data_IF_815710087004
#
_entry.id   IF_815710087004
#
_cell.length_a   1.000
_cell.length_b   1.000
_cell.length_c   1.000
_cell.angle_alpha   90.00
_cell.angle_beta   90.00
_cell.angle_gamma   90.00
#
_symmetry.space_group_name_H-M   'P 1'
#
loop_
_entity.id
_entity.type
_entity.pdbx_description
1 polymer ?
#
# COMPACT_ATOMS: atom_id res chain seq x y z
N UNK A 1 -6.05 -19.17 5.37
CA UNK A 1 -6.26 -20.21 6.51
C UNK A 1 -7.59 -21.37 5.54
N UNK A 2 -8.39 -21.02 5.31
CA UNK A 2 -9.66 -21.42 4.97
C UNK A 2 -9.54 -21.99 3.35
N UNK A 3 -9.19 -21.18 2.56
CA UNK A 3 -8.82 -21.24 1.40
C UNK A 3 -7.58 -22.35 1.83
N UNK A 4 -7.04 -22.48 2.14
CA UNK A 4 -5.87 -23.69 2.01
C UNK A 4 -6.11 -24.81 2.63
N UNK A 5 -7.43 -24.98 3.06
CA UNK A 5 -8.10 -25.94 3.88
C UNK A 5 -8.60 -26.78 2.47
N UNK A 6 -9.21 -25.94 2.02
CA UNK A 6 -9.96 -26.42 0.93
C UNK A 6 -9.01 -26.35 -0.70
N UNK A 7 -8.05 -25.99 -0.75
CA UNK A 7 -7.09 -26.20 -1.55
C UNK A 7 -6.43 -27.59 -1.26
N UNK A 8 -6.14 -28.00 -0.17
CA UNK A 8 -5.85 -29.12 0.57
C UNK A 8 -6.56 -30.32 0.11
N UNK A 9 -7.77 -30.01 0.41
CA UNK A 9 -8.74 -31.05 0.56
C UNK A 9 -9.39 -31.11 -0.89
N UNK A 10 -9.14 -30.43 -2.04
CA UNK A 10 -9.18 -30.86 -3.16
C UNK A 10 -8.30 -31.51 -3.93
N UNK A 11 -6.84 -31.15 -3.12
CA UNK A 11 -5.48 -31.92 -3.56
C UNK A 11 -4.66 -30.91 -4.87
N UNK A 12 -5.18 -29.65 -4.89
CA UNK A 12 -5.08 -28.57 -5.59
C UNK A 12 -2.91 -27.81 -4.95
N UNK A 13 -2.76 -28.41 -3.60
CA UNK A 13 -1.44 -28.18 -4.04
C UNK A 13 -0.74 -29.24 -2.65
N UNK A 14 0.30 -29.28 -3.05
CA UNK A 14 1.26 -30.52 -2.86
C UNK A 14 1.35 -31.00 -1.09
N UNK A 15 0.59 -31.89 -0.44
CA UNK A 15 0.36 -32.51 1.14
C UNK A 15 1.48 -32.34 1.69
N UNK A 16 2.61 -31.79 1.47
CA UNK A 16 3.62 -31.41 2.28
C UNK A 16 3.60 -29.84 2.78
N UNK A 17 2.53 -28.36 2.03
CA UNK A 17 2.21 -27.69 2.78
C UNK A 17 0.94 -27.92 3.51
N UNK A 18 1.03 -26.71 4.47
CA UNK A 18 -0.53 -27.21 5.39
C UNK A 18 -1.16 -25.40 4.63
N UNK A 19 -2.49 -25.51 5.61
CA UNK A 19 -3.90 -24.91 5.35
C UNK A 19 -3.06 -23.25 5.83
N UNK A 20 -2.58 -23.34 7.26
CA UNK A 20 -1.42 -22.30 7.84
C UNK A 20 -0.62 -21.43 6.98
N UNK A 21 0.46 -22.49 5.81
CA UNK A 21 1.41 -22.20 5.29
C UNK A 21 0.58 -20.94 4.35
N UNK A 22 -0.78 -21.00 3.35
CA UNK A 22 -1.51 -20.32 2.82
C UNK A 22 -1.64 -19.02 3.70
N UNK A 23 -2.17 -19.50 4.71
CA UNK A 23 -2.54 -18.40 5.77
C UNK A 23 -1.75 -17.46 6.20
N UNK A 24 -0.58 -17.65 6.45
CA UNK A 24 0.76 -16.99 6.95
C UNK A 24 1.23 -15.99 6.07
N UNK A 25 1.28 -16.38 4.23
CA UNK A 25 1.31 -15.73 3.48
C UNK A 25 0.60 -14.71 3.23
N UNK A 26 -0.68 -15.04 3.35
CA UNK A 26 -1.37 -13.80 3.09
C UNK A 26 -1.63 -12.94 4.29
N UNK A 27 -1.46 -13.41 5.75
CA UNK A 27 -1.78 -12.60 6.65
C UNK A 27 0.04 -11.46 6.25
N UNK A 28 0.76 -12.06 6.32
CA UNK A 28 2.42 -11.46 6.02
C UNK A 28 1.92 -10.21 4.59
N UNK A 29 0.98 -10.62 3.46
CA UNK A 29 1.25 -9.43 2.74
C UNK A 29 0.04 -8.44 2.73
N UNK A 30 -1.32 -8.89 3.86
CA UNK A 30 -1.92 -7.73 4.74
C UNK A 30 -1.49 -7.12 5.67
N UNK A 31 -0.36 -7.49 6.91
CA UNK A 31 0.33 -6.86 7.36
C UNK A 31 1.30 -5.99 6.67
N UNK A 32 1.79 -5.97 5.69
CA UNK A 32 2.93 -5.21 5.28
C UNK A 32 2.15 -4.36 3.71
N UNK A 33 1.15 -4.87 3.36
CA UNK A 33 0.28 -3.96 2.04
C UNK A 33 0.51 -2.33 2.11
N UNK A 34 0.54 -1.45 3.19
CA UNK A 34 0.50 -0.19 2.78
C UNK A 34 1.94 0.29 3.47
N UNK A 35 2.34 -0.19 4.14
CA UNK A 35 4.15 -0.12 4.47
C UNK A 35 5.06 0.63 3.08
N UNK A 36 4.47 0.92 2.45
CA UNK A 36 4.86 2.35 1.40
C UNK A 36 3.97 3.33 1.72
N UNK A 37 3.01 3.83 2.36
CA UNK A 37 2.30 4.96 2.08
C UNK A 37 3.22 6.15 2.67
N UNK A 38 3.22 6.90 2.38
CA UNK A 38 3.74 8.01 3.05
C UNK A 38 3.17 8.68 4.07
N UNK A 39 4.01 9.82 4.52
CA UNK A 39 2.65 10.30 5.45
C UNK A 39 1.81 11.05 5.17
N UNK A 40 0.43 11.40 5.64
CA UNK A 40 -0.94 11.58 5.39
C UNK A 40 -1.44 10.70 3.69
N UNK A 41 -1.06 9.06 3.70
CA UNK A 41 -1.28 8.56 2.51
C UNK A 41 -1.55 8.62 1.33
N UNK A 42 -2.73 8.71 0.86
CA UNK A 42 -3.26 8.89 -0.69
C UNK A 42 -2.67 10.29 -1.16
N UNK A 43 -3.11 11.43 -0.53
CA UNK A 43 -2.74 12.73 -0.46
C UNK A 43 -1.14 13.10 -0.05
N UNK A 44 -0.45 12.20 0.72
CA UNK A 44 1.24 12.15 0.69
C UNK A 44 1.49 11.81 -1.01
N UNK A 45 0.92 10.97 -1.58
CA UNK A 45 1.31 10.11 -2.61
C UNK A 45 1.05 11.60 -3.97
N UNK A 46 -0.33 11.97 -3.59
CA UNK A 46 -0.13 13.31 -4.72
C UNK A 46 0.82 14.79 -4.47
N UNK A 47 1.43 14.73 -3.38
CA UNK A 47 1.82 15.72 -2.94
C UNK A 47 3.12 15.92 -3.44
N UNK A 48 4.05 14.31 -3.44
CA UNK A 48 5.11 13.60 -3.73
C UNK A 48 4.93 13.48 -5.59
N UNK A 49 4.04 13.57 -6.15
CA UNK A 49 4.07 13.20 -7.72
C UNK A 49 3.87 15.02 -7.75
N UNK A 50 3.08 15.96 -7.26
CA UNK A 50 2.50 17.32 -7.91
C UNK A 50 3.99 17.56 -7.31
N UNK A 51 5.12 17.66 -6.45
CA UNK A 51 6.52 17.83 -6.49
C UNK A 51 7.14 17.45 -7.83
N UNK A 52 7.65 16.62 -8.13
CA UNK A 52 8.36 16.46 -8.74
C UNK A 52 7.50 16.01 -9.95
N UNK A 53 6.50 16.96 -11.04
CA UNK A 53 5.77 17.24 -11.89
C UNK A 53 5.66 18.79 -12.17
N UNK A 54 5.58 19.54 -10.82
CA UNK A 54 5.63 20.87 -11.26
C UNK A 54 6.64 21.83 -10.62
N UNK A 55 6.91 21.66 -9.57
CA UNK A 55 7.65 22.51 -8.19
C UNK A 55 9.46 22.66 -8.52
N UNK A 56 10.23 22.55 -7.82
CA UNK A 56 11.72 22.56 -7.61
C UNK A 56 11.93 21.05 -8.32
N UNK A 57 11.14 20.34 -7.47
CA UNK A 57 11.38 18.94 -8.26
C UNK A 57 11.91 18.28 -9.95
N UNK A 58 10.82 19.35 -10.17
CA UNK A 58 10.47 19.16 -12.16
C UNK A 58 12.04 19.23 -12.72
N UNK A 59 12.67 20.12 -12.14
CA UNK A 59 14.12 20.66 -12.23
C UNK A 59 15.19 20.16 -12.30
N UNK A 60 15.12 19.24 -10.72
CA UNK A 60 15.81 18.56 -10.21
C UNK A 60 15.69 16.83 -11.10
N UNK A 61 15.19 16.73 -11.91
CA UNK A 61 14.75 15.06 -12.27
C UNK A 61 15.14 15.52 -13.93
N UNK A 62 14.99 16.65 -14.57
CA UNK A 62 14.83 16.02 -15.83
C UNK A 62 15.64 15.95 -16.94
N UNK A 63 17.12 15.86 -16.50
CA UNK A 63 17.92 15.01 -17.06
C UNK A 63 18.02 13.43 -17.34
N UNK A 64 17.19 12.91 -15.81
CA UNK A 64 17.15 11.66 -15.66
C UNK A 64 16.55 10.94 -17.15
N UNK A 65 16.48 9.36 -17.47
CA UNK A 65 16.20 8.46 -18.24
C UNK A 65 14.39 8.40 -17.70
N UNK A 66 14.00 8.42 -18.85
CA UNK A 66 12.30 8.89 -18.86
C UNK A 66 12.09 7.40 -18.33
N UNK A 67 12.50 6.15 -17.92
CA UNK A 67 11.86 5.32 -16.79
C UNK A 67 11.74 6.22 -15.00
N UNK A 68 13.02 6.81 -15.08
CA UNK A 68 13.65 6.73 -13.35
C UNK A 68 12.45 8.18 -13.46
N UNK A 69 12.87 8.61 -13.92
CA UNK A 69 11.70 10.11 -14.15
C UNK A 69 10.18 9.96 -13.99
N UNK A 70 9.91 8.66 -14.77
CA UNK A 70 8.58 8.18 -14.32
C UNK A 70 8.11 7.70 -12.83
N UNK A 71 8.95 7.10 -12.42
CA UNK A 71 8.72 6.60 -10.82
C UNK A 71 8.30 7.68 -10.14
N UNK A 72 9.41 8.39 -10.23
CA UNK A 72 9.22 9.94 -9.23
C UNK A 72 8.10 10.71 -9.72
N UNK A 73 7.55 11.26 -10.96
CA UNK A 73 6.46 11.49 -11.19
C UNK A 73 5.47 10.94 -10.74
N UNK A 74 5.20 9.55 -10.85
CA UNK A 74 3.90 9.11 -10.57
C UNK A 74 4.24 8.20 -9.05
N UNK A 75 4.82 8.60 -8.40
CA UNK A 75 5.61 7.95 -6.95
C UNK A 75 3.77 7.17 -6.48
N UNK A 76 4.14 5.95 -6.04
CA UNK A 76 3.33 4.91 -5.92
C UNK A 76 3.59 4.25 -4.25
N UNK A 77 2.81 4.33 -3.47
CA UNK A 77 2.43 3.36 -2.26
C UNK A 77 3.05 2.02 -2.46
N UNK A 78 2.19 0.96 -3.33
CA UNK A 78 2.88 -0.22 -3.12
C UNK A 78 4.34 -0.44 -4.05
N UNK A 79 4.53 0.51 -4.87
CA UNK A 79 5.92 0.30 -5.09
C UNK A 79 6.89 0.49 -4.19
N UNK A 80 6.65 1.59 -3.72
CA UNK A 80 7.16 2.15 -2.28
C UNK A 80 7.61 0.76 -1.39
N UNK A 81 6.43 0.32 -0.92
CA UNK A 81 6.18 -0.97 -0.22
C UNK A 81 6.94 -2.03 -0.67
N UNK A 82 7.12 -2.28 -2.12
CA UNK A 82 7.75 -3.79 -2.15
C UNK A 82 9.69 -3.11 -1.90
N UNK A 83 9.89 -1.65 -2.39
CA UNK A 83 11.29 -1.44 -2.05
C UNK A 83 11.84 -1.23 -0.49
N UNK A 84 10.89 -0.81 -0.12
CA UNK A 84 11.02 -1.14 1.73
C UNK A 84 10.95 -2.57 2.02
N UNK A 85 10.36 -3.15 1.60
CA UNK A 85 10.22 -4.51 2.25
C UNK A 85 11.65 -5.65 1.58
N UNK A 86 12.09 -5.06 0.59
CA UNK A 86 12.94 -5.45 -0.59
C UNK A 86 14.99 -4.83 -0.23
N UNK A 87 14.67 -4.05 -0.19
CA UNK A 87 16.27 -3.17 -0.02
C UNK A 87 16.06 -1.90 1.49
N UNK A 88 15.11 -1.07 1.59
CA UNK A 88 15.20 -0.17 2.63
C UNK A 88 15.28 -0.41 4.19
N UNK A 89 15.12 -1.73 4.33
CA UNK A 89 14.46 -2.06 5.49
C UNK A 89 16.23 -2.37 6.71
N UNK A 90 15.78 -2.30 7.66
CA UNK A 90 16.87 -2.45 8.92
C UNK A 90 17.51 -3.79 9.23
N UNK A 91 18.31 -4.26 7.64
CA UNK A 91 19.01 -5.63 8.22
C UNK A 91 20.28 -5.68 8.03
N UNK A 92 21.22 -6.12 9.09
CA UNK A 92 22.07 -6.17 8.84
C UNK A 92 23.09 -6.75 7.36
N UNK A 93 22.26 -7.41 6.27
CA UNK A 93 22.90 -7.77 5.42
C UNK A 93 21.47 -7.40 4.11
N UNK A 94 22.12 -7.54 3.31
CA UNK A 94 21.28 -7.39 2.05
C UNK A 94 20.00 -8.13 1.94
N UNK A 95 19.21 -7.40 1.40
CA UNK A 95 17.51 -7.88 1.20
C UNK A 95 15.92 -7.35 1.90
N UNK A 96 16.35 -6.13 2.40
CA UNK A 96 15.62 -5.71 3.37
C UNK A 96 15.19 -6.58 4.61
N UNK A 97 13.69 -7.23 4.65
CA UNK A 97 13.37 -7.75 6.03
C UNK A 97 13.35 -9.41 5.45
N UNK A 98 14.00 -9.56 4.30
CA UNK A 98 13.77 -11.07 3.95
C UNK A 98 13.05 -11.84 3.77
N UNK A 99 11.72 -11.21 3.79
CA UNK A 99 10.05 -12.27 3.41
C UNK A 99 10.44 -13.20 2.24
N UNK A 100 9.83 -14.55 2.54
CA UNK A 100 10.01 -14.89 1.41
C UNK A 100 9.26 -14.77 0.12
N UNK A 101 9.89 -15.21 -1.14
CA UNK A 101 9.15 -14.95 -2.40
C UNK A 101 7.64 -15.56 -2.32
N UNK A 102 7.12 -16.13 -1.72
CA UNK A 102 5.85 -16.51 -2.02
C UNK A 102 5.30 -15.00 -1.05
N UNK A 103 5.55 -14.65 -0.13
CA UNK A 103 4.84 -13.55 0.84
C UNK A 103 5.21 -11.92 0.00
N UNK A 104 6.51 -12.23 -0.72
CA UNK A 104 6.44 -11.06 -1.65
C UNK A 104 5.81 -11.26 -2.96
N UNK A 105 5.41 -12.29 -3.34
CA UNK A 105 4.77 -12.74 -4.37
C UNK A 105 2.95 -12.06 -4.20
N UNK A 106 2.42 -12.77 -2.65
CA UNK A 106 1.58 -11.79 -2.54
C UNK A 106 1.08 -10.94 -1.98
N UNK A 107 2.25 -10.21 -1.88
CA UNK A 107 1.90 -8.31 -1.48
C UNK A 107 1.79 -7.80 -2.80
N UNK A 108 2.34 -8.55 -3.90
CA UNK A 108 2.83 -7.16 -4.98
C UNK A 108 1.60 -7.51 -5.64
N UNK A 109 0.69 -5.95 -5.84
CA UNK A 109 -1.20 -6.03 -6.03
C UNK A 109 -0.79 -5.66 -7.40
N UNK A 110 0.47 -4.85 -8.28
CA UNK A 110 0.86 -4.61 -9.35
C UNK A 110 1.74 -4.86 -10.03
N UNK A 111 1.97 -6.16 -10.72
CA UNK A 111 3.41 -6.57 -11.02
C UNK A 111 3.55 -6.17 -12.38
N UNK A 112 4.12 -4.44 -12.24
CA UNK A 112 4.57 -3.35 -13.46
C UNK A 112 5.19 -2.48 -13.12
N UNK A 113 6.00 -1.80 -14.33
CA UNK A 113 6.79 -0.84 -13.50
C UNK A 113 5.45 0.46 -13.97
N UNK A 114 6.02 1.58 -13.88
CA UNK A 114 5.28 3.05 -14.28
C UNK A 114 5.03 2.97 -15.20
N UNK A 115 6.09 3.11 -16.20
CA UNK A 115 6.24 3.23 -17.94
C UNK A 115 5.13 2.31 -18.67
N UNK A 116 5.27 1.37 -17.94
CA UNK A 116 4.23 0.41 -18.32
C UNK A 116 2.71 0.68 -18.12
N UNK A 117 2.50 1.38 -17.04
CA UNK A 117 1.69 1.88 -16.94
C UNK A 117 1.00 2.84 -17.50
N UNK A 118 1.53 3.62 -18.29
CA UNK A 118 1.38 4.58 -19.46
C UNK A 118 1.02 4.44 -20.58
N UNK A 119 0.99 2.78 -20.71
CA UNK A 119 1.40 2.63 -22.49
C UNK A 119 -0.34 2.10 -22.29
N UNK A 120 -1.35 2.52 -21.84
CA UNK A 120 -2.32 1.67 -21.45
C UNK A 120 -2.60 0.38 -21.63
N UNK A 121 -1.92 -0.57 -21.67
CA UNK A 121 -1.70 -1.83 -21.72
C UNK A 121 -1.36 -2.81 -20.83
N UNK A 122 -1.94 -2.09 -18.86
CA UNK A 122 -2.15 -2.92 -18.02
C UNK A 122 -3.81 -2.53 -18.07
N UNK A 123 -4.11 -3.34 -17.38
CA UNK A 123 -5.74 -3.39 -16.69
C UNK A 123 -5.69 -2.72 -15.66
N UNK A 124 -4.91 -2.45 -14.67
CA UNK A 124 -5.42 -0.90 -13.96
C UNK A 124 -4.55 0.14 -14.56
N UNK A 125 -5.29 1.35 -14.91
CA UNK A 125 -4.29 2.02 -15.33
C UNK A 125 -4.01 3.17 -13.72
N UNK A 126 -2.53 3.99 -14.02
CA UNK A 126 -2.11 4.65 -12.82
C UNK A 126 -1.34 3.95 -11.69
N UNK A 127 -1.69 3.14 -11.85
CA UNK A 127 -1.52 1.82 -10.94
C UNK A 127 -0.03 1.14 -11.26
N UNK A 128 0.81 1.27 -10.66
CA UNK A 128 2.20 -0.02 -10.74
C UNK A 128 2.43 -0.44 -9.01
N UNK A 129 3.28 -1.54 -9.21
CA UNK A 129 4.14 -1.82 -7.66
C UNK A 129 5.37 -2.40 -7.78
N UNK A 130 6.29 -1.59 -9.06
CA UNK A 130 7.49 -1.51 -8.97
C UNK A 130 8.27 -0.59 -9.39
N UNK A 131 9.26 -0.16 -8.70
CA UNK A 131 10.67 0.91 -9.56
C UNK A 131 11.47 0.21 -10.30
N UNK A 132 12.33 0.89 -10.74
CA UNK A 132 13.12 0.64 -12.11
C UNK A 132 14.16 -0.10 -11.34
N UNK A 133 14.14 0.38 -10.35
CA UNK A 133 15.78 0.08 -9.32
C UNK A 133 15.34 -1.44 -8.49
N UNK A 134 14.13 -1.98 -8.43
CA UNK A 134 13.97 -3.35 -7.74
C UNK A 134 13.15 -4.34 -8.98
N UNK A 135 13.27 -3.82 -10.32
CA UNK A 135 13.03 -4.74 -11.09
C UNK A 135 13.80 -6.26 -11.23
N UNK A 136 15.02 -5.85 -11.18
CA UNK A 136 16.01 -7.50 -11.04
C UNK A 136 15.26 -8.25 -9.78
N UNK A 137 15.37 -7.92 -8.70
CA UNK A 137 14.57 -8.64 -8.25
C UNK A 137 12.94 -9.16 -8.06
N UNK A 138 12.63 -8.25 -8.44
CA UNK A 138 11.16 -8.57 -8.65
C UNK A 138 11.10 -9.76 -9.76
N UNK A 139 11.95 -10.09 -10.67
CA UNK A 139 12.00 -11.05 -12.42
C UNK A 139 12.02 -12.00 -11.54
N UNK A 140 13.30 -11.96 -10.18
CA UNK A 140 13.41 -13.08 -9.56
C UNK A 140 12.46 -13.97 -8.39
N UNK A 141 11.62 -12.92 -8.21
CA UNK A 141 10.49 -13.01 -6.71
C UNK A 141 9.52 -13.77 -8.34
N UNK A 142 9.18 -13.45 -9.63
CA UNK A 142 7.93 -13.91 -10.32
C UNK A 142 8.62 -15.00 -10.90
N UNK A 143 10.04 -15.52 -10.97
CA UNK A 143 10.61 -16.44 -11.71
C UNK A 143 10.58 -17.45 -10.68
N UNK A 144 10.67 -17.59 -9.65
CA UNK A 144 10.97 -18.59 -8.33
C UNK A 144 9.17 -18.78 -7.91
N UNK A 145 8.14 -17.63 -8.33
CA UNK A 145 7.22 -18.20 -7.71
C UNK A 145 6.08 -18.54 -8.82
N UNK A 146 6.96 -18.96 -10.14
CA UNK A 146 6.23 -18.95 -11.15
C UNK A 146 4.90 -18.25 -11.92
N UNK A 147 5.07 -16.52 -11.90
CA UNK A 147 4.17 -15.55 -12.26
C UNK A 147 4.12 -15.84 -14.04
N UNK A 148 2.97 -16.44 -14.10
CA UNK A 148 2.89 -16.36 -15.90
C UNK A 148 3.19 -15.09 -16.74
N UNK A 149 3.75 -15.26 -17.93
CA UNK A 149 3.66 -14.00 -18.50
C UNK A 149 2.62 -13.34 -19.35
N UNK A 150 2.24 -12.85 -19.66
CA UNK A 150 0.34 -12.43 -20.21
C UNK A 150 1.17 -11.84 -21.72
N UNK A 151 0.17 -11.98 -22.43
CA UNK A 151 0.16 -10.66 -23.43
C UNK A 151 0.38 -9.88 -23.37
N UNK A 152 1.60 -9.26 -24.10
CA UNK A 152 1.96 -7.80 -23.99
C UNK A 152 3.39 -7.63 -23.07
N UNK A 153 3.99 -8.95 -22.44
CA UNK A 153 5.38 -9.06 -21.97
C UNK A 153 5.12 -8.47 -20.42
N UNK A 154 4.39 -8.46 -19.84
CA UNK A 154 4.36 -8.48 -18.28
C UNK A 154 3.38 -9.80 -17.31
N UNK A 155 4.44 -9.76 -15.86
CA UNK A 155 3.51 -10.90 -15.21
C UNK A 155 2.10 -10.92 -14.79
N UNK A 156 1.86 -11.80 -14.30
CA UNK A 156 0.13 -11.88 -13.72
C UNK A 156 0.81 -11.69 -12.23
N UNK A 157 -0.75 -11.07 -11.70
CA UNK A 157 -0.84 -11.35 -10.14
C UNK A 157 -0.25 -12.72 -9.40
N UNK A 158 0.23 -12.64 -8.74
CA UNK A 158 0.31 -14.04 -7.65
C UNK A 158 -1.23 -14.28 -7.23
N UNK A 159 -1.72 -15.77 -7.15
CA UNK A 159 -2.71 -16.33 -6.89
C UNK A 159 -3.06 -15.17 -5.51
N UNK A 160 -2.39 -15.46 -4.25
CA UNK A 160 -2.83 -15.01 -3.04
C UNK A 160 -2.52 -13.88 -3.09
N UNK A 161 -2.20 -12.60 -4.07
CA UNK A 161 -2.60 -10.90 -3.74
C UNK A 161 -4.07 -11.32 -3.74
N UNK A 162 -5.04 -11.66 -4.67
CA UNK A 162 -6.34 -11.18 -4.63
C UNK A 162 -6.82 -11.34 -3.56
N UNK A 163 -6.07 -12.51 -2.66
CA UNK A 163 -6.93 -12.76 -1.27
C UNK A 163 -6.35 -11.66 -0.56
N UNK A 164 -5.28 -10.88 -1.11
CA UNK A 164 -4.78 -9.75 0.44
C UNK A 164 -5.85 -8.82 -0.04
N UNK A 165 -5.79 -8.79 -1.32
CA UNK A 165 -6.90 -7.57 -2.07
C UNK A 165 -8.31 -7.09 -1.12
N UNK A 166 -9.20 -8.47 -1.79
CA UNK A 166 -10.43 -8.44 -1.17
C UNK A 166 -10.16 -8.30 0.96
N UNK A 167 -9.46 -8.96 1.03
CA UNK A 167 -9.20 -8.52 2.79
C UNK A 167 -8.99 -7.28 3.08
N UNK A 168 -8.28 -6.70 2.37
CA UNK A 168 -7.88 -5.02 2.23
C UNK A 168 -9.52 -4.39 2.18
N UNK A 169 -10.13 -4.80 0.87
CA UNK A 169 -11.30 -3.95 0.82
C UNK A 169 -12.44 -4.37 1.91
N UNK A 170 -13.06 -5.22 2.47
CA UNK A 170 -13.37 -5.96 3.59
C UNK A 170 -13.18 -5.19 5.21
N UNK A 171 -11.58 -5.27 5.37
CA UNK A 171 -11.24 -4.37 6.44
C UNK A 171 -11.86 -2.80 6.41
N UNK A 172 -11.16 -2.31 5.08
CA UNK A 172 -11.69 -0.29 5.20
C UNK A 172 -13.39 -0.53 5.26
N UNK A 173 -14.15 -1.65 4.83
CA UNK A 173 -15.83 -1.55 4.56
C UNK A 173 -16.04 -1.58 5.94
N UNK A 174 -15.12 -2.34 7.07
CA UNK A 174 -15.58 -2.42 8.22
C UNK A 174 -14.93 -0.86 9.52
N UNK A 175 -13.76 -0.93 8.80
CA UNK A 175 -13.25 -0.20 10.37
C UNK A 175 -13.68 1.55 10.02
N UNK A 176 -13.32 1.73 8.41
CA UNK A 176 -14.03 3.10 8.37
C UNK A 176 -15.12 3.86 8.74
N UNK A 177 -16.09 2.59 9.35
CA UNK A 177 -17.53 2.87 9.18
C UNK A 177 -17.14 2.85 11.29
N UNK A 178 -16.89 1.94 11.63
CA UNK A 178 -16.34 2.08 13.37
C UNK A 178 -16.03 3.32 13.82
N UNK A 179 -14.62 3.96 13.22
CA UNK A 179 -13.98 4.88 13.43
C UNK A 179 -15.28 5.92 13.37
N UNK A 180 -16.05 6.24 12.38
CA UNK A 180 -17.04 7.41 12.10
C UNK A 180 -17.74 7.33 13.21
N UNK A 181 -18.31 6.16 13.76
CA UNK A 181 -19.27 5.87 15.04
C UNK A 181 -18.62 6.48 16.40
N UNK A 182 -17.16 5.90 16.41
CA UNK A 182 -16.83 6.25 17.42
C UNK A 182 -16.03 7.50 17.85
N UNK A 183 -15.78 8.54 16.73
CA UNK A 183 -16.03 9.92 16.57
C UNK A 183 -16.52 10.76 16.05
N UNK A 184 -17.81 10.08 16.52
CA UNK A 184 -19.39 10.66 16.40
C UNK A 184 -19.77 11.49 15.30
N UNK A 185 -19.11 10.96 13.88
CA UNK A 185 -19.25 11.61 12.57
C UNK A 185 -20.15 10.67 11.56
N UNK A 186 -20.49 9.96 12.58
CA UNK A 186 -21.20 8.88 11.45
C UNK A 186 -22.49 7.97 12.50
N UNK A 187 -24.11 8.23 12.29
CA UNK A 187 -24.64 7.74 12.83
C UNK A 187 -25.01 5.72 12.72
N UNK A 188 -25.19 5.47 14.26
CA UNK A 188 -24.85 3.91 14.02
C UNK A 188 -25.95 3.31 13.03
N UNK A 189 -27.09 3.48 13.56
CA UNK A 189 -28.11 3.09 12.67
C UNK A 189 -27.63 2.73 11.18
N UNK A 190 -27.39 3.80 10.75
CA UNK A 190 -27.16 3.67 9.37
C UNK A 190 -26.14 2.92 8.97
N UNK A 191 -24.65 2.81 9.69
CA UNK A 191 -23.57 2.02 9.95
C UNK A 191 -24.16 0.11 10.26
N UNK A 192 -25.27 0.33 11.13
CA UNK A 192 -25.65 -0.95 11.13
C UNK A 192 -26.39 -1.90 10.04
N UNK A 193 -27.28 -1.21 9.30
CA UNK A 193 -27.80 -1.46 8.46
C UNK A 193 -27.21 -1.44 6.80
N UNK A 194 -26.00 -1.10 6.76
CA UNK A 194 -25.12 -1.20 5.68
C UNK A 194 -24.15 -2.79 6.13
N UNK A 195 -23.51 -2.87 7.54
CA UNK A 195 -22.96 -3.82 7.58
C UNK A 195 -23.86 -5.27 7.60
N UNK A 196 -24.82 -5.22 8.03
CA UNK A 196 -25.75 -6.26 7.96
C UNK A 196 -26.57 -6.61 6.73
N UNK A 197 -26.16 -5.78 5.38
CA UNK A 197 -26.64 -6.51 4.26
C UNK A 197 -25.55 -7.69 4.07
N UNK A 198 -24.66 -8.20 4.63
CA UNK A 198 -24.18 -9.62 4.48
C UNK A 198 -24.81 -10.04 5.34
N UNK A 199 -25.66 -10.22 6.50
CA UNK A 199 -26.06 -11.56 6.84
C UNK A 199 -27.64 -11.62 6.66
N UNK A 200 -27.92 -13.09 7.33
CA UNK A 200 -29.62 -13.27 6.85
C UNK A 200 -30.16 -13.05 7.84
N UNK A 201 -31.64 -12.87 7.85
CA UNK A 201 -32.53 -12.36 9.23
C UNK A 201 -32.23 -13.18 10.01
N UNK A 202 -32.24 -14.46 10.11
CA UNK A 202 -31.81 -15.12 11.66
C UNK A 202 -30.58 -14.43 12.27
N UNK A 203 -29.25 -14.91 11.95
CA UNK A 203 -27.95 -13.60 12.30
C UNK A 203 -28.91 -12.15 12.87
N UNK A 204 -29.27 -11.09 12.24
CA UNK A 204 -29.71 -10.29 12.33
C UNK A 204 -30.99 -10.16 13.33
N UNK A 205 -31.55 -10.84 13.11
CA UNK A 205 -32.64 -11.12 14.84
C UNK A 205 -32.03 -11.50 15.65
N UNK A 206 -30.53 -12.36 15.66
CA UNK A 206 -30.28 -12.62 17.09
C UNK A 206 -29.09 -11.44 17.45
N UNK A 207 -28.40 -11.17 16.54
CA UNK A 207 -27.47 -9.68 17.00
C UNK A 207 -28.92 -8.55 17.25
N UNK A 208 -29.77 -8.30 17.07
CA UNK A 208 -30.93 -7.52 17.88
C UNK A 208 -30.87 -7.48 19.08
N UNK A 209 -31.45 -8.86 19.29
CA UNK A 209 -31.75 -9.71 20.71
C UNK A 209 -30.24 -9.29 21.42
N UNK A 210 -29.24 -9.13 20.97
CA UNK A 210 -28.27 -10.06 22.00
C UNK A 210 -27.42 -8.33 22.05
N UNK A 211 -27.46 -7.04 21.00
CA UNK A 211 -27.40 -5.69 21.60
C UNK A 211 -27.76 -5.04 22.37
N UNK A 212 -29.24 -5.54 23.18
CA UNK A 212 -30.10 -5.04 24.05
C UNK A 212 -29.53 -4.68 25.54
N UNK A 213 -29.34 -3.25 25.51
CA UNK A 213 -28.52 -3.23 26.53
C UNK A 213 -26.82 -2.83 26.34
N UNK A 214 -26.70 -3.08 25.29
CA UNK A 214 -25.33 -3.08 25.12
C UNK A 214 -24.91 -1.21 25.05
N UNK A 215 -23.96 -1.03 25.13
CA UNK A 215 -23.20 0.44 25.19
C UNK A 215 -22.43 0.29 23.73
N UNK A 216 -22.61 1.36 22.68
CA UNK A 216 -22.19 1.18 20.88
C UNK A 216 -20.74 0.47 21.04
N UNK A 217 -19.54 0.43 21.33
CA UNK A 217 -18.48 -0.32 21.26
C UNK A 217 -18.63 -1.97 21.65
N UNK A 218 -19.98 -2.32 22.23
CA UNK A 218 -19.42 -3.39 22.32
C UNK A 218 -20.84 -4.27 21.31
N UNK A 219 -21.76 -2.95 20.93
CA UNK A 219 -22.53 -3.01 19.76
C UNK A 219 -21.69 -3.66 18.23
N UNK A 220 -20.78 -2.26 18.08
CA UNK A 220 -19.87 -2.28 16.62
C UNK A 220 -19.16 -3.75 16.79
N UNK A 221 -18.34 -4.59 18.32
CA UNK A 221 -17.38 -5.64 18.59
C UNK A 221 -18.56 -6.37 17.96
N UNK A 222 -19.43 -6.69 18.35
CA UNK A 222 -20.54 -7.93 18.26
C UNK A 222 -20.51 -7.87 16.66
N UNK A 223 -21.15 -6.73 15.98
CA UNK A 223 -21.58 -6.70 14.38
C UNK A 223 -20.45 -7.11 13.75
N UNK A 224 -19.01 -6.50 13.97
CA UNK A 224 -17.46 -6.55 13.31
C UNK A 224 -17.61 -8.31 13.34
N UNK A 225 -17.81 -9.01 14.59
CA UNK A 225 -17.13 -10.07 14.30
C UNK A 225 -18.08 -10.87 13.53
N UNK A 226 -19.41 -11.25 13.50
CA UNK A 226 -20.17 -11.39 12.58
C UNK A 226 -19.98 -11.42 11.18
N UNK A 227 -19.52 -10.01 10.72
CA UNK A 227 -19.96 -9.65 9.33
C UNK A 227 -18.12 -10.20 8.55
N UNK A 228 -17.50 -10.12 9.57
CA UNK A 228 -15.70 -11.05 9.45
C UNK A 228 -16.19 -12.24 8.55
N UNK A 229 -16.87 -12.74 9.46
CA UNK A 229 -17.17 -14.35 9.52
C UNK A 229 -17.83 -14.35 8.28
N UNK A 230 -18.76 -13.74 7.72
CA UNK A 230 -19.34 -13.50 6.51
C UNK A 230 -18.83 -13.37 5.12
N UNK A 231 -17.56 -12.44 5.55
CA UNK A 231 -16.52 -11.50 4.46
C UNK A 231 -15.61 -12.54 4.16
N UNK A 232 -15.08 -13.60 5.40
CA UNK A 232 -13.91 -14.71 4.80
C UNK A 232 -14.66 -15.60 4.30
N UNK A 233 -15.77 -15.96 4.20
CA UNK A 233 -16.58 -16.87 3.47
C UNK A 233 -16.82 -16.81 2.69
N UNK A 234 -17.35 -15.45 1.89
CA UNK A 234 -17.40 -15.11 0.52
C UNK A 234 -16.35 -15.07 -0.13
N UNK A 235 -15.08 -14.23 0.65
CA UNK A 235 -13.88 -14.28 0.21
C UNK A 235 -13.31 -15.66 -0.51
N UNK A 236 -13.49 -16.46 0.33
CA UNK A 236 -12.94 -17.99 0.18
C UNK A 236 -13.64 -18.91 -0.45
N UNK A 237 -14.97 -18.69 -1.17
CA UNK A 237 -15.79 -19.03 -2.29
C UNK A 237 -15.56 -18.45 -3.36
N UNK A 238 -15.66 -16.78 -3.15
CA UNK A 238 -14.96 -16.30 -4.96
C UNK A 238 -13.98 -16.72 -5.06
N UNK A 239 -12.95 -16.85 -4.14
CA UNK A 239 -11.37 -17.55 -4.72
C UNK A 239 -11.97 -18.99 -5.38
N UNK A 240 -11.90 -19.66 -4.24
CA UNK A 240 -12.21 -21.26 -5.12
C UNK A 240 -13.03 -21.48 -6.34
N UNK A 241 -14.33 -21.08 -6.13
CA UNK A 241 -15.05 -20.46 -7.80
C UNK A 241 -14.84 -20.16 -8.94
N UNK A 242 -13.62 -19.55 -8.73
CA UNK A 242 -12.97 -19.12 -9.45
C UNK A 242 -10.98 -19.43 -10.23
N UNK A 243 -11.18 -20.21 -9.48
CA UNK A 243 -9.43 -20.76 -8.96
C UNK A 243 -8.83 -20.89 -10.16
N UNK A 244 -9.57 -21.45 -11.04
CA UNK A 244 -8.65 -22.13 -12.47
C UNK A 244 -8.31 -20.44 -13.37
N UNK A 245 -9.05 -19.27 -13.12
CA UNK A 245 -9.19 -17.80 -13.70
C UNK A 245 -8.20 -16.97 -12.69
N UNK A 246 -8.02 -17.31 -11.51
CA UNK A 246 -7.02 -17.35 -11.15
C UNK A 246 -5.44 -17.52 -11.30
N UNK A 247 -5.61 -18.64 -11.55
CA UNK A 247 -4.35 -19.70 -11.73
C UNK A 247 -3.62 -19.72 -13.23
N UNK A 248 -4.60 -18.69 -13.90
CA UNK A 248 -3.94 -18.58 -15.45
C UNK A 248 -3.72 -17.08 -15.39
N UNK A 249 -4.20 -16.09 -14.51
CA UNK A 249 -3.77 -15.17 -13.98
C UNK A 249 -4.10 -13.77 -14.73
N UNK A 250 -5.89 -14.75 -15.15
CA UNK A 250 -6.83 -13.81 -15.87
C UNK A 250 -7.83 -12.90 -15.10
N UNK A 251 -7.26 -13.27 -13.31
CA UNK A 251 -8.54 -12.45 -12.61
C UNK A 251 -7.81 -11.53 -12.31
N UNK A 252 -8.46 -10.28 -11.92
CA UNK A 252 -8.11 -9.17 -11.04
C UNK A 252 -9.11 -8.73 -9.87
N UNK A 253 -8.55 -9.24 -9.27
CA UNK A 253 -9.47 -9.12 -8.03
C UNK A 253 -10.50 -10.14 -8.24
N UNK A 254 -11.28 -10.75 -6.74
CA UNK A 254 -11.97 -11.52 -6.28
C UNK A 254 -13.16 -10.57 -5.61
N UNK A 255 -13.58 -9.54 -5.29
CA UNK A 255 -14.63 -8.65 -4.80
C UNK A 255 -15.72 -8.79 -5.76
N UNK A 256 -15.57 -8.52 -7.24
CA UNK A 256 -16.28 -8.57 -7.80
C UNK A 256 -17.33 -9.90 -8.49
N UNK A 257 -16.65 -10.82 -7.76
CA UNK A 257 -17.01 -12.12 -7.92
C UNK A 257 -17.76 -13.02 -6.66
N UNK A 258 -18.05 -11.76 -5.33
CA UNK A 258 -18.31 -12.31 -4.51
C UNK A 258 -20.07 -11.92 -4.80
N UNK A 259 -21.33 -12.92 -3.48
CA UNK A 259 -21.91 -12.28 -4.08
C UNK A 259 -22.83 -10.70 -3.83
N UNK A 260 -23.78 -10.87 -4.12
CA UNK A 260 -24.25 -9.03 -4.49
C UNK A 260 -24.05 -8.89 -3.53
N UNK A 261 -24.73 -9.32 -2.40
CA UNK A 261 -25.08 -8.76 -0.69
C UNK A 261 -23.59 -8.19 -0.28
N UNK A 262 -22.44 -8.81 -0.42
CA UNK A 262 -21.15 -8.46 0.24
C UNK A 262 -20.57 -7.56 -0.79
N UNK A 263 -20.86 -7.31 -2.74
CA UNK A 263 -20.25 -6.28 -3.03
C UNK A 263 -21.02 -4.84 -2.69
N UNK A 264 -22.61 -4.97 -2.53
CA UNK A 264 -23.25 -4.05 -2.40
C UNK A 264 -22.89 -3.48 -0.76
N UNK A 265 -22.86 -4.42 -0.05
CA UNK A 265 -21.85 -3.89 1.64
C UNK A 265 -20.75 -2.96 1.43
N UNK A 266 -19.63 -3.85 0.55
CA UNK A 266 -18.57 -2.64 0.77
C UNK A 266 -18.75 -1.71 -0.38
N UNK A 267 -19.53 -1.91 -1.43
CA UNK A 267 -19.79 -0.60 -2.28
C UNK A 267 -20.68 0.37 -1.05
N UNK A 268 -21.32 -0.15 -0.43
CA UNK A 268 -22.36 1.37 0.59
C UNK A 268 -21.42 1.88 1.68
N UNK A 269 -20.32 0.80 1.92
CA UNK A 269 -19.52 1.20 2.79
C UNK A 269 -18.38 2.30 2.59
N UNK A 270 -17.95 1.68 1.72
CA UNK A 270 -17.06 2.52 0.72
C UNK A 270 -17.50 4.53 0.44
N UNK A 271 -18.97 4.25 -0.05
CA UNK A 271 -19.67 5.71 -0.28
C UNK A 271 -19.85 6.54 1.27
N UNK A 272 -20.11 5.84 1.88
CA UNK A 272 -20.54 5.79 3.23
C UNK A 272 -19.06 6.89 3.59
N UNK A 273 -18.35 6.09 3.51
CA UNK A 273 -16.72 6.84 4.16
C UNK A 273 -16.06 7.60 3.35
N UNK A 274 -16.45 7.80 2.08
CA UNK A 274 -16.46 8.85 1.13
C UNK A 274 -16.95 10.62 1.41
N UNK A 275 -18.32 9.91 1.51
CA UNK A 275 -18.94 11.23 1.15
C UNK A 275 -19.03 11.55 2.84
N UNK A 276 -18.70 10.80 4.27
CA UNK A 276 -19.32 12.01 5.20
C UNK A 276 -17.82 12.04 5.81
N UNK A 277 -16.66 11.00 5.67
CA UNK A 277 -15.50 11.18 6.96
C UNK A 277 -14.29 11.55 5.76
N UNK A 278 -14.39 11.40 4.85
CA UNK A 278 -13.51 11.52 3.77
C UNK A 278 -13.49 13.52 3.21
N UNK A 279 -14.72 13.69 3.67
CA UNK A 279 -14.99 15.09 3.52
C UNK A 279 -14.89 15.90 5.13
N UNK A 280 -14.54 15.62 5.83
CA UNK A 280 -15.15 16.33 7.15
C UNK A 280 -13.58 17.46 7.23
N UNK A 281 -14.19 18.77 7.44
CA UNK A 281 -13.16 19.54 7.30
C UNK A 281 -11.89 19.49 8.15
N UNK A 282 -11.44 18.82 9.03
CA UNK A 282 -10.51 18.36 9.96
C UNK A 282 -9.58 17.61 8.96
N UNK A 283 -10.32 16.89 8.28
CA UNK A 283 -9.63 15.91 6.99
C UNK A 283 -9.15 16.80 5.92
N UNK A 284 -9.50 17.41 5.42
CA UNK A 284 -9.17 18.25 4.66
C UNK A 284 -8.43 19.29 4.43
N UNK A 285 -8.90 19.99 5.59
CA UNK A 285 -7.58 20.97 6.23
C UNK A 285 -6.06 20.35 6.48
N UNK A 286 -5.70 19.06 7.22
CA UNK A 286 -4.76 18.10 7.00
C UNK A 286 -4.18 18.28 5.59
N UNK A 287 -5.17 17.70 4.58
CA UNK A 287 -4.66 17.52 3.15
C UNK A 287 -4.12 18.24 2.74
N UNK A 288 -4.86 19.53 2.96
CA UNK A 288 -4.15 20.80 2.22
C UNK A 288 -2.83 21.24 2.96
N UNK A 289 -2.46 20.83 4.28
CA UNK A 289 -1.09 21.10 5.06
C UNK A 289 -0.04 19.97 4.22
N UNK A 290 -0.62 18.99 3.83
CA UNK A 290 0.27 18.17 3.37
C UNK A 290 0.90 18.35 2.59
N UNK A 291 0.74 18.97 1.19
CA UNK A 291 1.24 19.60 0.26
C UNK A 291 2.72 20.37 0.17
N UNK A 292 2.13 21.18 1.40
CA UNK A 292 3.23 22.12 2.34
C UNK A 292 4.23 21.01 2.60
N UNK A 293 4.12 20.68 3.30
CA UNK A 293 5.15 19.69 3.92
C UNK A 293 5.86 18.68 3.93
N UNK A 294 4.93 18.06 2.40
CA UNK A 294 6.08 17.54 1.61
C UNK A 294 6.83 18.07 0.59
N UNK A 295 6.01 19.07 0.48
CA UNK A 295 7.24 19.90 -0.86
C UNK A 295 8.27 20.56 0.06
N UNK A 296 7.95 20.75 1.36
CA UNK A 296 9.21 21.51 2.31
C UNK A 296 10.74 20.09 2.08
N UNK A 297 10.14 19.01 2.87
CA UNK A 297 10.98 17.87 3.23
C UNK A 297 12.19 17.47 1.85
N UNK A 298 11.05 17.52 0.64
CA UNK A 298 11.65 16.81 -0.27
C UNK A 298 12.47 18.34 -1.13
N UNK A 299 12.16 19.71 -0.87
CA UNK A 299 12.90 20.49 -1.22
C UNK A 299 14.45 20.67 -0.49
N UNK A 300 14.58 20.21 0.50
CA UNK A 300 15.29 20.39 1.54
C UNK A 300 16.17 18.91 1.11
N UNK A 301 15.96 18.24 0.97
CA UNK A 301 16.58 16.68 1.42
C UNK A 301 16.67 16.22 -0.12
N UNK A 302 16.32 16.55 -1.36
CA UNK A 302 16.45 15.99 -2.73
C UNK A 302 17.83 16.87 -2.98
N UNK A 303 17.38 18.27 -2.68
CA UNK A 303 18.49 19.13 -2.95
C UNK A 303 20.02 18.95 -1.94
N UNK A 304 19.98 18.43 -0.95
CA UNK A 304 21.42 17.94 -0.44
C UNK A 304 21.48 16.57 -0.68
N UNK A 305 20.77 15.82 -0.96
CA UNK A 305 21.06 14.41 -1.78
C UNK A 305 21.88 14.54 -2.70
N UNK A 306 20.90 15.49 -3.88
CA UNK A 306 22.23 15.52 -4.95
C UNK A 306 23.08 16.08 -5.47
N UNK A 307 23.63 17.22 -4.27
CA UNK A 307 24.55 18.28 -3.77
C UNK A 307 25.80 17.73 -3.36
N UNK A 308 25.10 16.49 -2.48
CA UNK A 308 26.27 15.73 -2.03
C UNK A 308 27.05 14.67 -3.38
N UNK A 309 25.80 14.02 -4.17
CA UNK A 309 26.43 12.82 -5.18
C UNK A 309 27.21 13.67 -6.02
N UNK A 310 26.28 14.55 -6.44
CA UNK A 310 27.09 15.45 -7.72
C UNK A 310 28.37 16.64 -6.99
N UNK A 311 28.93 16.47 -5.86
CA UNK A 311 29.88 16.86 -5.63
C UNK A 311 31.39 15.83 -5.09
N UNK A 312 30.80 14.27 -5.17
CA UNK A 312 31.37 13.21 -5.00
C UNK A 312 32.01 13.53 -3.44
N UNK A 313 31.08 13.74 -2.68
CA UNK A 313 31.11 13.26 -1.30
C UNK A 313 32.23 15.22 -0.79
N UNK A 314 32.26 16.02 -1.67
CA UNK A 314 32.87 16.90 -1.26
C UNK A 314 31.83 18.25 -1.39
N UNK A 315 30.66 17.92 -0.38
CA UNK A 315 29.60 19.24 -0.21
C UNK A 315 29.97 20.07 1.41
N UNK A 316 29.19 21.42 1.26
CA UNK A 316 29.18 22.34 2.05
C UNK A 316 28.35 21.91 3.76
N UNK A 317 29.00 22.30 4.44
CA UNK A 317 28.42 22.20 5.92
C UNK A 317 26.95 22.07 5.65
N UNK A 318 26.30 22.52 5.16
CA UNK A 318 24.75 22.95 5.40
C UNK A 318 24.04 21.65 4.73
N UNK A 319 24.56 21.07 3.78
CA UNK A 319 24.46 19.85 2.86
C UNK A 319 24.68 19.29 3.53
N UNK A 320 25.73 18.63 4.27
CA UNK A 320 26.30 17.64 5.02
C UNK A 320 25.85 17.11 5.82
N UNK A 321 24.99 18.07 6.98
CA UNK A 321 24.44 18.15 8.05
C UNK A 321 22.99 17.84 7.80
N UNK A 322 22.33 17.96 6.37
CA UNK A 322 21.30 17.29 6.11
C UNK A 322 21.40 15.82 5.83
N UNK A 323 22.34 15.72 5.14
CA UNK A 323 22.05 13.99 4.84
C UNK A 323 22.67 13.72 5.92
N UNK A 324 23.70 13.61 6.96
CA UNK A 324 23.81 13.19 8.28
C UNK A 324 22.65 13.04 9.31
N UNK A 325 21.42 14.03 9.27
CA UNK A 325 20.54 13.95 10.18
C UNK A 325 19.35 12.94 9.24
N UNK A 326 19.14 13.23 7.88
CA UNK A 326 18.26 11.60 7.47
C UNK A 326 19.25 10.49 7.14
N UNK A 327 20.62 9.97 7.70
CA UNK A 327 21.00 8.82 7.38
C UNK A 327 21.36 8.48 6.60
N UNK A 328 21.74 9.14 5.39
CA UNK A 328 21.81 8.99 3.93
C UNK A 328 23.14 7.91 3.98
N UNK A 329 22.78 7.01 3.05
CA UNK A 329 23.93 6.24 3.29
C UNK A 329 24.39 6.50 1.20
N UNK A 330 25.22 7.71 0.85
CA UNK A 330 25.00 8.05 -0.19
C UNK A 330 26.56 7.84 -0.87
N UNK A 331 27.25 7.48 -0.17
CA UNK A 331 28.51 7.27 -0.19
C UNK A 331 29.05 5.66 -0.67
N UNK A 332 27.50 4.31 -0.33
CA UNK A 332 27.17 3.57 -0.48
C UNK A 332 26.79 3.14 -1.91
N UNK A 333 26.33 4.03 -2.52
CA UNK A 333 25.84 4.08 -3.89
C UNK A 333 26.40 4.04 -5.06
N UNK A 334 26.01 2.73 -6.31
CA UNK A 334 27.25 2.54 -7.11
C UNK A 334 26.16 2.43 -8.41
N UNK A 335 26.93 2.28 -9.84
CA UNK A 335 25.71 2.00 -10.89
C UNK A 335 25.98 0.93 -10.87
N UNK A 336 25.83 -0.22 -10.01
CA UNK A 336 25.53 -1.82 -11.01
C UNK A 336 23.99 -2.17 -10.86
N UNK A 337 23.55 -1.40 -10.28
CA UNK A 337 22.12 -1.18 -10.16
C UNK A 337 21.41 -1.49 -11.17
N UNK A 338 22.19 -0.60 -12.59
CA UNK A 338 21.63 -0.15 -13.75
C UNK A 338 20.12 1.29 -13.38
N UNK A 339 20.52 1.53 -12.85
CA UNK A 339 20.09 3.21 -12.37
C UNK A 339 21.17 4.15 -12.16
N UNK A 340 20.61 5.31 -12.38
CA UNK A 340 21.90 6.46 -12.06
C UNK A 340 21.62 6.52 -10.54
N UNK A 341 22.91 7.26 -10.51
CA UNK A 341 23.25 8.06 -8.92
C UNK A 341 22.52 8.78 -8.53
N UNK A 342 21.59 9.72 -9.30
CA UNK A 342 20.92 10.80 -8.96
C UNK A 342 19.74 10.38 -8.53
N UNK A 343 19.11 9.14 -9.54
CA UNK A 343 18.00 8.41 -8.98
C UNK A 343 17.79 7.97 -7.60
N UNK A 344 19.04 6.96 -7.77
CA UNK A 344 19.26 6.48 -6.65
C UNK A 344 19.13 6.95 -5.09
N UNK A 345 19.78 8.02 -5.38
CA UNK A 345 19.70 9.43 -4.16
C UNK A 345 18.38 10.02 -3.56
N UNK A 346 17.86 10.11 -5.16
CA UNK A 346 16.43 10.59 -4.19
C UNK A 346 15.44 9.48 -4.18
N UNK A 347 15.94 8.12 -4.70
CA UNK A 347 14.99 6.67 -3.70
C UNK A 347 15.39 6.51 -2.55
N UNK A 348 16.52 7.38 -1.56
CA UNK A 348 16.89 7.01 -0.44
C UNK A 348 16.66 8.24 0.22
N UNK A 349 15.90 8.91 -0.19
CA UNK A 349 15.28 10.55 0.58
C UNK A 349 13.97 10.09 0.23
N UNK A 350 13.15 9.44 -0.59
CA UNK A 350 11.73 8.46 -0.58
C UNK A 350 11.80 8.01 0.80
N UNK A 351 13.31 7.10 0.42
CA UNK A 351 12.59 6.05 1.56
C UNK A 351 12.57 6.58 3.03
N UNK A 352 13.24 7.39 3.50
CA UNK A 352 13.12 8.39 4.79
C UNK A 352 12.09 9.05 4.59
N UNK A 353 11.14 10.22 3.61
CA UNK A 353 10.27 10.42 3.62
C UNK A 353 8.80 9.64 3.79
N UNK A 354 8.94 8.80 3.32
CA UNK A 354 7.51 7.33 3.11
C UNK A 354 7.58 7.19 4.53
N UNK A 355 8.60 6.41 5.43
CA UNK A 355 8.98 6.15 6.67
C UNK A 355 8.37 7.14 7.82
N UNK A 356 8.15 8.06 7.47
CA UNK A 356 7.86 9.21 8.54
C UNK A 356 6.26 8.96 8.97
N UNK A 357 5.92 9.14 10.10
CA UNK A 357 4.31 9.29 10.34
C UNK A 357 3.99 10.95 9.95
N UNK A 358 2.77 11.15 10.12
CA UNK A 358 2.08 12.73 9.50
C UNK A 358 2.78 13.72 10.87
N UNK A 359 2.98 13.40 12.27
CA UNK A 359 3.19 14.18 12.62
C UNK A 359 4.83 14.33 12.77
N UNK A 360 5.46 13.55 12.17
CA UNK A 360 6.81 13.48 12.48
C UNK A 360 7.25 14.43 11.34
N UNK A 361 6.76 14.21 10.16
CA UNK A 361 6.76 14.95 8.66
C UNK A 361 6.52 16.55 9.27
N UNK A 362 5.02 16.58 9.49
CA UNK A 362 5.24 17.77 9.73
C UNK A 362 6.01 18.97 11.14
N UNK A 363 6.61 17.80 12.02
CA UNK A 363 7.66 18.48 13.17
C UNK A 363 8.62 19.03 12.17
N UNK A 364 9.19 18.07 11.24
CA UNK A 364 10.57 18.25 10.56
C UNK A 364 10.48 19.19 9.59
N UNK A 365 9.48 19.36 8.87
CA UNK A 365 9.66 20.56 8.18
C UNK A 365 9.04 22.01 8.79
N UNK A 366 8.56 21.89 9.82
CA UNK A 366 8.40 22.81 10.70
C UNK A 366 9.56 23.46 11.10
N UNK A 367 11.09 22.57 11.62
CA UNK A 367 12.21 23.05 12.09
C UNK A 367 13.05 23.23 10.58
N UNK A 368 12.86 22.74 9.31
CA UNK A 368 13.51 23.21 8.55
C UNK A 368 12.88 24.53 8.10
N UNK A 369 11.88 24.96 7.85
CA UNK A 369 11.23 26.69 7.85
C UNK A 369 11.91 27.28 8.56
N UNK A 370 12.52 26.93 9.78
CA UNK A 370 13.00 27.62 11.08
C UNK A 370 12.01 28.02 12.17
N UNK A 371 11.08 27.28 11.88
CA UNK A 371 9.52 27.59 13.08
C UNK A 371 9.86 26.52 13.80
N UNK A 372 11.18 26.48 14.66
CA UNK A 372 11.54 25.51 15.89
C UNK A 372 10.50 25.26 16.68
N UNK A 373 9.79 24.32 17.28
CA UNK A 373 8.66 24.91 18.97
C UNK A 373 9.88 25.24 20.15
N UNK A 374 9.49 26.14 21.14
CA UNK A 374 9.93 26.48 21.93
C UNK A 374 9.67 25.20 23.11
N UNK A 375 10.64 24.72 23.61
CA UNK A 375 10.60 23.57 24.53
C UNK A 375 10.16 23.72 25.22
#
# INVERSE_FOLDING_TARGET
MRVGQELLSKRLIPEQHSASDIGDIVQTACLAHDIGNPPFGHTGEEAIRHWFSNDAGAKLIEHLPLSEATDLRRFEGNAQGFRVLTTSEYHPHDGGMRLTYASLGAFIKYPWLAVDALNGQRPVKNKYGIYRSELDLFNEVADATGLLTLGGGWRCRHPLANLMEVSDDFCYAILDLEDGVEMGILEWDKVFQILCLVLDDRQKDQILKDMQGMKIGRRLSLVRGKVISAFVDAGAAAFMGNHDEIMTGKALGILDRCDRNVRDCVAAAKALARDEIFQHPRKVELEIGAYSTISTLLNVSCTAALNYVRSGGVADSKTKRVVDLLGLDLEALDDSKGVSMDYAAIMQVLDYVSGMTDNYAMHLARQFNGMGIER
#
